data_IF_038065229028
#
_entry.id   IF_038065229028
#
_cell.length_a   1.000
_cell.length_b   1.000
_cell.length_c   1.000
_cell.angle_alpha   90.00
_cell.angle_beta   90.00
_cell.angle_gamma   90.00
#
_symmetry.space_group_name_H-M   'P 1'
#
loop_
_entity.id
_entity.type
_entity.pdbx_description
1 polymer ?
#
# COMPACT_ATOMS: atom_id res chain seq x y z
N UNK A 1 6.92 15.99 -18.82
CA UNK A 1 6.38 15.10 -18.17
C UNK A 1 7.45 14.33 -17.06
N UNK A 2 6.96 14.29 -16.08
CA UNK A 2 7.66 13.15 -14.98
C UNK A 2 7.21 11.93 -14.41
N UNK A 3 7.19 10.80 -13.73
CA UNK A 3 6.89 9.59 -12.88
C UNK A 3 6.77 10.35 -11.42
N UNK A 4 5.46 9.87 -10.97
CA UNK A 4 5.51 9.72 -9.51
C UNK A 4 5.08 9.00 -9.08
N UNK A 5 5.56 8.46 -7.79
CA UNK A 5 5.04 7.70 -7.31
C UNK A 5 3.69 7.72 -6.29
N UNK A 6 2.83 6.84 -6.10
CA UNK A 6 1.60 7.45 -5.07
C UNK A 6 1.21 6.07 -4.71
N UNK A 7 0.98 6.13 -3.20
CA UNK A 7 0.24 5.09 -2.29
C UNK A 7 -0.84 4.79 -1.96
N UNK A 8 -1.62 4.03 -2.85
CA UNK A 8 -2.88 3.60 -2.34
C UNK A 8 -3.17 2.47 -1.11
N UNK A 9 -3.77 3.02 -0.31
CA UNK A 9 -4.38 2.37 0.74
C UNK A 9 -5.61 2.49 1.41
N UNK A 10 -6.52 1.55 1.16
CA UNK A 10 -8.00 1.81 1.39
C UNK A 10 -8.71 2.16 0.58
N UNK A 11 -9.36 3.65 1.20
CA UNK A 11 -9.65 4.84 0.26
C UNK A 11 -8.86 6.14 -0.14
N UNK A 12 -7.64 5.70 0.25
CA UNK A 12 -7.12 7.21 0.39
C UNK A 12 -5.24 7.16 -0.15
N UNK A 13 -5.50 8.04 -1.25
CA UNK A 13 -3.43 8.20 -1.94
C UNK A 13 -3.12 8.94 -1.08
N UNK A 14 -1.40 8.73 -0.96
CA UNK A 14 -0.80 8.86 -0.15
C UNK A 14 0.39 9.30 -0.80
N UNK A 15 1.64 10.33 -0.91
CA UNK A 15 3.39 10.63 -1.21
C UNK A 15 4.08 9.49 -0.56
N UNK A 16 3.64 8.80 0.49
CA UNK A 16 4.67 8.01 1.12
C UNK A 16 3.87 6.76 1.82
N UNK A 17 4.59 5.55 1.83
CA UNK A 17 3.81 4.53 2.29
C UNK A 17 3.28 4.49 3.51
N UNK A 18 1.92 4.57 3.66
CA UNK A 18 2.14 4.39 5.05
C UNK A 18 2.59 4.13 6.62
N UNK A 19 2.66 4.17 7.48
CA UNK A 19 3.82 3.88 8.50
C UNK A 19 2.56 2.69 9.17
N UNK A 20 3.24 0.98 9.16
CA UNK A 20 2.34 0.78 9.76
C UNK A 20 2.97 -0.06 11.03
N UNK A 21 2.79 -0.20 12.00
CA UNK A 21 3.82 -1.08 13.54
C UNK A 21 5.07 -2.18 13.16
N UNK A 22 4.22 -2.77 11.84
CA UNK A 22 5.27 -4.49 11.08
C UNK A 22 5.23 -4.35 9.79
N UNK A 23 6.34 -3.94 9.64
CA UNK A 23 6.88 -4.24 8.39
C UNK A 23 7.00 -5.51 8.62
N UNK A 24 6.33 -6.26 8.00
CA UNK A 24 7.10 -8.32 7.60
C UNK A 24 6.78 -8.53 6.50
N UNK A 25 8.11 -8.72 6.02
CA UNK A 25 8.18 -9.71 4.77
C UNK A 25 7.64 -11.01 4.60
N UNK A 26 6.56 -11.38 4.29
CA UNK A 26 6.16 -13.29 4.44
C UNK A 26 7.55 -14.00 3.38
N UNK A 27 8.48 -14.15 4.18
CA UNK A 27 9.95 -14.72 3.18
C UNK A 27 9.64 -16.06 3.32
N UNK A 28 9.13 -16.36 4.08
CA UNK A 28 9.31 -18.04 4.26
C UNK A 28 7.81 -18.95 4.18
N UNK A 29 7.49 -19.85 3.84
CA UNK A 29 6.81 -21.52 3.63
C UNK A 29 5.75 -21.11 5.47
N UNK A 30 7.03 -21.15 6.77
CA UNK A 30 6.19 -20.70 7.64
C UNK A 30 5.33 -19.80 7.92
N UNK A 31 5.66 -18.70 7.23
CA UNK A 31 5.91 -17.37 7.78
C UNK A 31 4.18 -16.95 6.95
N UNK A 32 3.94 -17.68 5.51
CA UNK A 32 2.56 -18.15 4.63
C UNK A 32 1.70 -18.66 5.66
N UNK A 33 2.43 -19.99 6.20
CA UNK A 33 1.19 -21.14 6.92
C UNK A 33 1.18 -19.53 8.26
N UNK A 34 1.93 -19.23 8.93
CA UNK A 34 0.81 -18.11 10.35
C UNK A 34 0.57 -16.85 10.03
N UNK A 35 0.05 -16.93 8.11
CA UNK A 35 -0.58 -15.60 7.95
C UNK A 35 -1.84 -16.00 8.08
N UNK A 36 -2.60 -16.72 8.66
CA UNK A 36 -3.96 -17.01 8.51
C UNK A 36 -4.25 -16.64 10.15
N UNK A 37 -3.26 -16.11 11.54
CA UNK A 37 -2.90 -15.69 12.43
C UNK A 37 -2.80 -14.16 11.99
N UNK A 38 -2.58 -13.58 11.18
CA UNK A 38 -2.48 -12.14 10.47
C UNK A 38 -3.03 -11.36 10.38
N UNK A 39 -3.48 -9.91 10.92
CA UNK A 39 -4.21 -9.31 10.12
C UNK A 39 -3.22 -8.54 9.51
N UNK A 40 -3.55 -8.87 8.00
CA UNK A 40 -2.69 -8.40 6.71
C UNK A 40 -3.17 -6.72 5.99
N UNK A 41 -2.87 -6.01 5.79
CA UNK A 41 -3.15 -4.82 4.84
C UNK A 41 -2.26 -4.39 4.17
N UNK A 42 -2.97 -4.67 2.73
CA UNK A 42 -2.27 -4.40 1.62
C UNK A 42 -2.52 -2.90 1.31
N UNK A 43 -0.96 -2.27 0.90
CA UNK A 43 -0.97 -1.02 0.03
C UNK A 43 -0.63 -1.36 -1.26
N UNK A 44 -1.28 -0.63 -2.69
CA UNK A 44 -0.97 -0.68 -3.75
C UNK A 44 0.04 0.68 -3.81
N UNK A 45 1.13 0.29 -4.15
CA UNK A 45 2.02 1.69 -4.66
C UNK A 45 2.03 1.65 -6.06
N UNK A 46 1.95 2.85 -6.66
CA UNK A 46 1.62 3.08 -8.35
C UNK A 46 2.66 4.02 -9.11
N UNK A 47 3.04 3.62 -10.04
CA UNK A 47 3.87 4.65 -10.64
C UNK A 47 3.15 5.39 -11.71
N UNK A 48 2.53 6.66 -11.12
CA UNK A 48 1.85 7.49 -12.84
C UNK A 48 2.39 8.41 -13.43
N UNK A 49 2.44 8.77 -14.92
CA UNK A 49 2.93 9.61 -15.41
C UNK A 49 2.08 11.10 -15.35
N UNK A 50 2.58 12.30 -15.06
CA UNK A 50 1.86 13.68 -14.46
C UNK A 50 3.23 14.73 -14.97
N UNK A 51 2.17 15.92 -15.84
CA UNK A 51 3.03 16.91 -15.68
C UNK A 51 4.46 17.35 -14.92
N UNK A 52 5.04 18.19 -15.37
CA UNK A 52 5.80 18.80 -14.29
C UNK A 52 5.78 19.85 -13.75
N UNK A 53 4.55 20.38 -13.44
CA UNK A 53 4.00 21.91 -12.28
C UNK A 53 2.84 21.00 -11.93
N UNK A 54 2.41 19.25 -11.48
CA UNK A 54 1.58 17.89 -11.03
C UNK A 54 1.96 18.64 -9.38
N UNK A 55 0.76 19.13 -8.64
CA UNK A 55 0.60 19.22 -7.26
C UNK A 55 -0.15 18.31 -6.69
N UNK A 56 0.14 17.05 -5.76
CA UNK A 56 -0.97 16.04 -5.06
C UNK A 56 -1.79 17.37 -4.84
N UNK A 57 -2.32 18.34 -3.92
CA UNK A 57 -2.50 18.66 -3.49
C UNK A 57 -3.91 19.92 -4.31
N UNK A 58 -3.65 19.39 -5.29
CA UNK A 58 -4.67 20.29 -6.29
C UNK A 58 -5.62 18.88 -6.63
N UNK A 59 -5.49 17.81 -6.45
CA UNK A 59 -6.17 16.69 -6.85
C UNK A 59 -7.13 16.12 -5.63
N UNK A 60 -8.51 15.93 -6.69
CA UNK A 60 -9.36 14.83 -5.38
C UNK A 60 -8.91 13.80 -4.92
N UNK A 61 -8.72 13.19 -3.99
CA UNK A 61 -8.32 11.62 -3.62
C UNK A 61 -9.08 10.82 -4.62
N UNK A 62 -9.93 11.12 -5.25
CA UNK A 62 -11.38 9.73 -5.87
C UNK A 62 -10.58 10.17 -7.08
N UNK A 63 -9.99 11.08 -8.32
CA UNK A 63 -9.13 11.15 -9.04
C UNK A 63 -8.23 10.33 -9.23
N UNK A 64 -7.08 10.66 -8.21
CA UNK A 64 -6.06 9.90 -8.26
C UNK A 64 -5.47 8.96 -7.56
N UNK A 65 -7.11 7.69 -6.86
CA UNK A 65 -7.39 6.85 -6.56
C UNK A 65 -7.68 6.06 -8.07
N UNK A 66 -7.98 6.31 -8.73
CA UNK A 66 -8.58 6.29 -9.98
C UNK A 66 -7.23 6.01 -10.99
N UNK A 67 -6.28 7.23 -10.91
CA UNK A 67 -5.36 6.70 -12.04
C UNK A 67 -4.11 6.01 -11.23
N UNK A 68 -4.20 5.48 -9.76
CA UNK A 68 -3.33 4.69 -9.35
C UNK A 68 -3.91 3.21 -9.87
N UNK A 69 -5.50 3.14 -10.17
CA UNK A 69 -6.20 1.97 -10.48
C UNK A 69 -5.95 1.50 -11.90
N UNK A 70 -5.75 2.32 -12.82
CA UNK A 70 -5.11 2.41 -14.12
C UNK A 70 -3.86 2.47 -14.42
N UNK A 71 -3.34 2.42 -13.88
CA UNK A 71 -1.36 2.38 -13.69
C UNK A 71 -1.10 0.83 -13.98
N UNK A 72 0.01 0.79 -14.59
CA UNK A 72 0.62 -0.39 -15.66
C UNK A 72 1.41 -0.64 -15.19
N UNK A 73 1.96 0.52 -14.23
CA UNK A 73 3.16 -0.04 -12.75
C UNK A 73 3.00 0.02 -12.02
N UNK A 74 2.09 -1.15 -10.99
CA UNK A 74 1.67 -1.51 -9.79
C UNK A 74 2.48 -2.50 -8.77
N UNK A 75 2.96 -2.22 -7.59
CA UNK A 75 3.44 -3.24 -6.45
C UNK A 75 2.68 -2.95 -5.71
N UNK A 76 2.52 -3.86 -5.03
CA UNK A 76 1.54 -4.59 -3.96
C UNK A 76 2.85 -5.19 -2.51
N UNK A 77 2.28 -3.72 -1.47
CA UNK A 77 3.08 -4.33 -0.20
C UNK A 77 1.79 -4.52 1.51
N UNK A 78 2.27 -5.89 1.48
CA UNK A 78 1.77 -6.71 2.65
C UNK A 78 2.01 -5.98 3.51
N UNK A 79 1.17 -6.23 5.03
CA UNK A 79 1.92 -5.29 5.95
C UNK A 79 1.24 -6.30 6.99
N UNK A 80 1.73 -6.63 8.11
CA UNK A 80 0.96 -7.12 8.96
C UNK A 80 0.90 -6.03 10.21
N UNK A 81 0.01 -6.40 10.51
CA UNK A 81 -1.07 -5.08 11.36
C UNK A 81 -0.99 -5.64 13.17
N UNK A 82 -1.28 -6.60 13.03
CA UNK A 82 -1.48 -7.77 14.83
C UNK A 82 -1.53 -8.56 14.35
N UNK A 83 -0.67 -9.43 15.24
CA UNK A 83 -1.04 -10.94 15.52
C UNK A 83 -1.90 -10.64 15.83
N UNK A 84 -2.92 -11.67 16.00
CA UNK A 84 -3.51 -12.40 16.97
C UNK A 84 -2.72 -12.97 18.22
N UNK A 85 -2.56 -12.21 18.80
CA UNK A 85 -2.04 -12.81 20.67
C UNK A 85 -2.41 -13.99 20.52
N UNK A 86 -2.51 -15.41 19.94
CA UNK A 86 -2.69 -17.05 20.92
C UNK A 86 -2.12 -16.32 22.16
N UNK A 87 -3.76 -15.50 22.99
CA UNK A 87 -3.22 -16.03 24.53
C UNK A 87 -4.69 -17.29 24.34
N UNK A 88 -3.95 -18.18 24.22
CA UNK A 88 -4.69 -19.48 24.75
C UNK A 88 -3.52 -20.40 25.69
N UNK A 89 -3.79 -20.35 26.71
CA UNK A 89 -2.89 -20.87 27.64
C UNK A 89 -2.12 -21.80 27.90
#
# INVERSE_FOLDING_TARGET
MKNTTLYLFKNSVTKKIPLFRGYYELTSLNDIMASDLFDIETVMECTIEVQNDFKFENHLQNELIKWCEESQNIIYHNFIVTCSDYDVI
#
